data_IF_695862724187
#
_entry.id   IF_695862724187
#
_cell.length_a   1.000
_cell.length_b   1.000
_cell.length_c   1.000
_cell.angle_alpha   90.00
_cell.angle_beta   90.00
_cell.angle_gamma   90.00
#
_symmetry.space_group_name_H-M   'P 1'
#
loop_
_entity.id
_entity.type
_entity.pdbx_description
1 polymer ?
#
# COMPACT_ATOMS: atom_id res chain seq x y z
N UNK A 1 7.97 3.00 1.94
CA UNK A 1 8.09 1.66 2.29
C UNK A 1 9.07 0.91 1.58
N UNK A 2 9.90 -0.22 2.44
CA UNK A 2 10.47 -0.56 1.56
C UNK A 2 10.32 -2.29 1.37
N UNK A 3 10.48 -2.39 -0.28
CA UNK A 3 9.79 -4.27 0.04
C UNK A 3 10.80 -4.87 0.43
N UNK A 4 10.92 -6.04 1.02
CA UNK A 4 11.96 -6.82 1.40
C UNK A 4 12.62 -7.80 0.50
N UNK A 5 13.84 -8.42 1.45
CA UNK A 5 14.70 -9.47 0.18
C UNK A 5 13.08 -10.36 -0.60
N UNK A 6 13.33 -10.55 -1.43
CA UNK A 6 12.71 -11.36 -1.98
C UNK A 6 13.43 -12.34 -3.59
N UNK A 7 12.60 -12.83 -4.57
CA UNK A 7 13.41 -14.00 -5.48
C UNK A 7 14.51 -14.54 -4.95
N UNK A 8 15.60 -14.58 -5.51
CA UNK A 8 16.77 -15.14 -5.27
C UNK A 8 17.38 -14.84 -3.65
N UNK A 9 17.06 -13.49 -3.71
CA UNK A 9 17.72 -13.42 -2.70
C UNK A 9 16.93 -14.16 -1.64
N UNK A 10 15.97 -14.13 -1.42
CA UNK A 10 14.36 -14.79 -0.13
C UNK A 10 13.59 -15.64 -1.03
N UNK A 11 14.31 -16.90 -1.55
CA UNK A 11 13.41 -17.76 -1.99
C UNK A 11 11.82 -18.13 -0.76
N UNK A 12 12.01 -18.12 0.32
CA UNK A 12 11.06 -18.25 1.20
C UNK A 12 9.70 -16.99 1.46
N UNK A 13 10.32 -15.96 0.60
CA UNK A 13 9.36 -14.88 0.83
C UNK A 13 7.81 -14.75 -0.11
N UNK A 14 6.55 -14.66 0.83
CA UNK A 14 5.30 -14.97 0.02
C UNK A 14 5.16 -14.69 -1.61
N UNK A 15 5.91 -13.26 -1.41
CA UNK A 15 5.78 -13.11 -3.31
C UNK A 15 6.20 -13.65 -4.02
N UNK A 16 7.75 -14.52 -3.77
CA UNK A 16 8.62 -15.41 -4.56
C UNK A 16 8.12 -16.93 -5.53
N UNK A 17 7.82 -16.65 -6.75
CA UNK A 17 7.66 -17.94 -7.14
C UNK A 17 8.14 -17.97 -8.83
N UNK A 18 9.03 -19.47 -8.91
CA UNK A 18 9.95 -19.24 -9.39
C UNK A 18 11.60 -18.74 -9.04
N UNK A 19 11.73 -18.53 -8.55
CA UNK A 19 12.97 -17.53 -7.68
C UNK A 19 13.11 -16.07 -8.36
N UNK A 20 11.57 -15.79 -8.66
CA UNK A 20 11.43 -13.86 -9.17
C UNK A 20 9.98 -13.86 -7.87
N UNK A 21 10.48 -12.35 -8.17
CA UNK A 21 9.30 -11.36 -7.47
C UNK A 21 7.91 -11.29 -7.98
N UNK A 22 6.44 -11.66 -8.01
CA UNK A 22 5.71 -11.59 -8.45
C UNK A 22 5.63 -10.04 -8.33
N UNK A 23 6.04 -9.36 -7.18
CA UNK A 23 5.67 -7.69 -7.94
C UNK A 23 6.94 -7.17 -8.69
N UNK A 24 7.54 -7.88 -9.36
CA UNK A 24 8.86 -8.04 -9.90
C UNK A 24 9.23 -6.76 -9.27
N UNK A 25 10.13 -6.80 -8.10
CA UNK A 25 11.64 -6.51 -7.41
C UNK A 25 12.70 -7.26 -7.53
N UNK A 26 13.70 -7.00 -7.61
CA UNK A 26 13.95 -5.25 -7.81
C UNK A 26 13.63 -4.39 -8.83
N UNK A 27 12.97 -2.94 -8.80
CA UNK A 27 12.65 -2.52 -10.01
C UNK A 27 13.78 -1.93 -10.74
N UNK A 28 13.80 -1.62 -11.91
CA UNK A 28 14.73 -0.86 -13.09
C UNK A 28 15.35 0.37 -12.43
N UNK A 29 16.01 1.03 -12.43
CA UNK A 29 16.42 3.03 -12.32
C UNK A 29 15.98 3.23 -13.38
N UNK A 30 15.22 4.63 -12.99
CA UNK A 30 14.63 5.14 -14.28
C UNK A 30 14.79 6.99 -13.97
N UNK A 31 15.98 7.75 -14.39
CA UNK A 31 16.12 8.96 -14.38
C UNK A 31 14.78 10.18 -14.26
N UNK A 32 13.83 9.82 -15.09
CA UNK A 32 12.23 10.86 -15.15
C UNK A 32 11.41 9.49 -14.73
N UNK A 33 9.92 10.36 -14.35
CA UNK A 33 9.04 8.97 -14.58
C UNK A 33 8.39 9.67 -15.79
N UNK A 34 7.95 8.57 -16.21
CA UNK A 34 7.11 8.54 -17.82
C UNK A 34 6.04 7.35 -17.35
N UNK A 35 5.34 7.83 -18.71
CA UNK A 35 4.01 6.78 -19.08
C UNK A 35 4.60 5.67 -19.96
N UNK A 36 4.36 4.27 -19.59
CA UNK A 36 4.61 3.22 -20.73
C UNK A 36 3.50 3.11 -21.51
N UNK A 37 3.60 2.36 -22.70
CA UNK A 37 3.00 1.87 -23.73
C UNK A 37 1.47 1.62 -23.53
N UNK A 38 1.39 0.96 -22.15
CA UNK A 38 0.33 0.44 -21.32
C UNK A 38 -0.38 1.10 -20.57
N UNK A 39 -0.19 2.88 -20.38
CA UNK A 39 -0.56 3.67 -19.91
C UNK A 39 -0.28 3.76 -18.07
N UNK A 40 0.50 2.76 -17.91
CA UNK A 40 0.95 2.89 -16.42
C UNK A 40 2.56 3.61 -16.14
N UNK A 41 2.16 4.26 -14.87
CA UNK A 41 3.42 5.46 -14.36
C UNK A 41 5.11 4.06 -14.20
N UNK A 42 5.41 4.47 -14.79
CA UNK A 42 7.01 3.86 -14.46
C UNK A 42 7.92 5.27 -13.62
N UNK A 43 8.16 4.78 -12.32
CA UNK A 43 8.37 6.10 -11.44
C UNK A 43 9.64 6.03 -11.92
N UNK A 44 10.37 7.44 -11.52
CA UNK A 44 11.36 7.66 -11.50
C UNK A 44 12.74 6.99 -10.18
N UNK A 45 13.40 6.10 -10.01
CA UNK A 45 14.31 5.63 -9.73
C UNK A 45 15.78 5.87 -9.37
N UNK A 46 16.02 6.97 -8.56
CA UNK A 46 17.74 7.52 -8.65
C UNK A 46 18.70 6.50 -8.51
N UNK A 47 20.10 6.32 -8.66
CA UNK A 47 21.59 5.41 -8.92
C UNK A 47 21.70 6.21 -7.61
N UNK A 48 21.59 6.57 -6.83
CA UNK A 48 22.13 7.42 -5.95
C UNK A 48 23.34 6.64 -4.36
N UNK A 49 23.69 5.28 -4.99
CA UNK A 49 24.30 4.80 -4.19
C UNK A 49 23.94 4.61 -2.61
N UNK A 50 22.85 5.27 -2.20
CA UNK A 50 21.72 4.88 -0.40
C UNK A 50 21.77 3.10 -0.90
N UNK A 51 21.74 2.45 0.40
CA UNK A 51 21.55 1.36 0.78
C UNK A 51 20.83 1.37 2.11
N UNK A 52 20.20 0.82 2.69
CA UNK A 52 19.60 0.21 3.94
C UNK A 52 19.75 -1.69 4.03
N UNK A 53 20.25 -2.24 5.22
CA UNK A 53 20.19 -3.30 5.51
C UNK A 53 18.97 -4.01 6.16
N UNK A 54 18.33 -5.35 5.36
CA UNK A 54 17.80 -6.08 6.28
C UNK A 54 17.88 -7.96 5.93
N UNK A 55 17.60 -8.30 6.84
CA UNK A 55 18.33 -9.30 6.98
C UNK A 55 19.59 -9.89 6.51
N UNK A 56 20.58 -8.73 6.74
CA UNK A 56 22.33 -8.80 6.37
C UNK A 56 22.50 -8.28 5.01
N UNK A 57 20.83 -8.61 3.83
CA UNK A 57 20.93 -8.06 2.67
C UNK A 57 20.56 -6.57 2.42
N UNK A 58 22.13 -5.75 1.65
CA UNK A 58 21.59 -4.50 1.66
C UNK A 58 20.83 -4.18 0.15
N UNK A 59 19.54 -3.27 0.48
CA UNK A 59 18.51 -2.68 -0.65
C UNK A 59 18.68 -1.48 -1.29
N UNK A 60 18.75 -1.45 -2.06
CA UNK A 60 18.45 0.22 -2.21
C UNK A 60 17.18 0.60 -3.12
N UNK A 61 17.39 2.05 -3.90
CA UNK A 61 16.15 2.10 -4.58
C UNK A 61 15.01 1.88 -5.30
N UNK A 62 15.74 0.62 -5.81
CA UNK A 62 15.05 -0.71 -6.64
C UNK A 62 14.33 -1.37 -5.97
N UNK A 63 14.47 -1.55 -4.80
CA UNK A 63 12.71 -1.95 -3.32
C UNK A 63 11.89 -0.73 -2.80
N UNK A 64 12.10 0.10 -3.42
CA UNK A 64 11.50 1.37 -2.24
C UNK A 64 10.23 1.15 -3.32
N UNK A 65 9.02 0.78 -2.77
CA UNK A 65 7.89 0.71 -2.82
C UNK A 65 7.46 2.28 -2.98
N UNK A 66 6.79 2.76 -4.35
CA UNK A 66 6.54 4.35 -4.57
C UNK A 66 5.66 4.98 -3.53
N UNK A 67 5.60 6.48 -3.27
CA UNK A 67 4.95 7.05 -2.38
C UNK A 67 4.72 8.62 -2.58
N UNK A 68 3.83 9.18 -2.08
CA UNK A 68 4.26 10.65 -2.22
C UNK A 68 4.48 11.28 -0.88
N UNK A 69 5.88 11.80 -1.18
CA UNK A 69 6.67 12.81 0.30
C UNK A 69 5.28 13.26 0.99
N UNK A 70 4.96 14.01 0.56
CA UNK A 70 3.77 15.36 0.88
C UNK A 70 2.57 14.25 1.47
N UNK A 71 2.08 13.41 0.84
CA UNK A 71 1.17 12.66 1.28
C UNK A 71 1.24 12.05 2.64
N UNK A 72 2.91 11.32 2.41
CA UNK A 72 2.84 10.71 3.56
C UNK A 72 3.36 11.08 4.82
N UNK A 73 3.93 12.56 5.00
CA UNK A 73 4.32 13.32 5.82
C UNK A 73 3.36 14.30 6.25
N UNK A 74 2.25 14.33 5.43
CA UNK A 74 0.56 14.97 6.36
C UNK A 74 -0.04 14.36 6.88
N UNK A 75 0.15 12.70 6.60
CA UNK A 75 -0.85 12.05 7.09
C UNK A 75 -0.43 10.87 7.83
N UNK A 76 0.55 10.94 7.88
CA UNK A 76 1.61 9.86 8.48
C UNK A 76 1.39 8.41 8.04
N UNK A 77 0.86 8.32 7.07
CA UNK A 77 0.41 7.07 6.32
C UNK A 77 0.96 6.71 5.36
N UNK A 78 1.36 5.69 4.67
CA UNK A 78 1.82 5.25 3.43
C UNK A 78 0.38 5.67 2.22
N UNK A 79 -0.17 6.72 1.50
CA UNK A 79 -0.55 6.84 0.75
C UNK A 79 -0.36 6.08 -0.80
N UNK A 80 -0.87 5.02 -1.43
CA UNK A 80 -0.78 4.81 -3.01
C UNK A 80 -1.31 6.12 -3.63
N UNK A 81 -0.77 6.38 -4.93
CA UNK A 81 -1.26 7.01 -5.97
C UNK A 81 -1.28 6.70 -7.24
N UNK A 82 -2.10 6.83 -8.18
CA UNK A 82 -1.65 6.07 -9.40
C UNK A 82 -2.51 7.17 -10.40
N UNK A 83 -2.66 6.70 -11.54
CA UNK A 83 -2.54 7.56 -12.63
C UNK A 83 -3.87 6.70 -13.21
N UNK A 84 -4.96 7.32 -13.32
CA UNK A 84 -5.88 6.48 -13.98
C UNK A 84 -6.44 7.02 -15.23
N UNK A 85 -5.65 6.16 -16.44
CA UNK A 85 -5.74 6.22 -17.90
C UNK A 85 -6.19 5.07 -19.01
N UNK A 86 -7.07 4.57 -18.00
CA UNK A 86 -7.64 3.18 -18.43
C UNK A 86 -9.16 2.75 -17.88
N UNK A 87 -9.65 2.58 -18.44
CA UNK A 87 -11.09 1.61 -17.98
C UNK A 87 -11.10 1.22 -16.77
N UNK A 88 -10.02 0.17 -16.69
CA UNK A 88 -9.54 -0.86 -15.67
C UNK A 88 -9.41 0.00 -14.83
N UNK A 89 -9.22 1.17 -14.32
CA UNK A 89 -8.95 1.75 -13.17
C UNK A 89 -10.33 2.65 -12.57
N UNK A 90 -11.21 2.89 -13.82
CA UNK A 90 -12.60 2.53 -13.06
C UNK A 90 -13.14 1.76 -12.58
N UNK A 91 -13.11 0.33 -12.97
CA UNK A 91 -13.69 -0.76 -12.28
C UNK A 91 -12.84 -1.31 -11.01
N UNK A 92 -11.80 -0.57 -11.12
CA UNK A 92 -10.85 -0.69 -9.71
C UNK A 92 -11.54 0.25 -8.66
N UNK A 93 -11.75 1.30 -9.09
CA UNK A 93 -12.24 2.63 -7.82
C UNK A 93 -13.37 1.82 -7.71
N UNK A 94 -14.32 1.62 -8.68
CA UNK A 94 -15.98 0.99 -8.25
C UNK A 94 -15.72 -0.32 -7.55
N UNK A 95 -14.64 -1.48 -7.75
CA UNK A 95 -14.83 -2.50 -7.07
C UNK A 95 -14.48 -2.23 -5.77
N UNK A 96 -13.70 -1.43 -5.03
CA UNK A 96 -13.00 -0.82 -3.96
C UNK A 96 -14.25 -0.13 -3.01
N UNK A 97 -15.44 0.74 -3.74
CA UNK A 97 -16.22 1.35 -3.23
C UNK A 97 -17.68 0.70 -2.91
N UNK A 98 -17.55 -0.52 -3.59
CA UNK A 98 -18.75 -1.29 -3.42
C UNK A 98 -17.99 -2.40 -2.66
N UNK A 99 -16.65 -2.62 -2.12
CA UNK A 99 -16.09 -3.64 -1.27
C UNK A 99 -17.16 -3.62 0.24
N UNK A 100 -17.73 -4.11 0.34
CA UNK A 100 -18.49 -3.96 1.79
C UNK A 100 -17.28 -3.80 3.15
N UNK A 101 -17.62 -3.08 4.14
CA UNK A 101 -16.74 -3.53 5.26
C UNK A 101 -16.30 -4.59 5.81
N UNK A 102 -14.83 -4.44 6.03
CA UNK A 102 -14.34 -6.23 6.42
C UNK A 102 -14.51 -6.36 7.73
N UNK A 103 -14.93 -5.50 8.85
CA UNK A 103 -15.58 -5.24 9.66
C UNK A 103 -17.21 -4.29 9.69
N UNK A 104 -17.84 -5.61 10.25
CA UNK A 104 -19.15 -5.11 11.09
C UNK A 104 -19.13 -4.67 12.50
N UNK A 105 -19.71 -3.81 12.87
CA UNK A 105 -19.85 -3.53 14.50
C UNK A 105 -21.55 -3.48 14.30
N UNK A 106 -21.69 -5.11 15.25
CA UNK A 106 -23.09 -5.51 15.68
C UNK A 106 -23.03 -5.18 17.27
N UNK A 107 -24.57 -4.64 17.49
CA UNK A 107 -24.62 -4.32 19.33
C UNK A 107 -25.48 -5.01 19.31
N UNK A 108 -25.50 -5.83 20.09
CA UNK A 108 -26.54 -6.83 20.58
C UNK A 108 -26.95 -6.04 21.93
N UNK A 109 -28.59 -6.44 21.71
CA UNK A 109 -29.56 -5.06 22.99
C UNK A 109 -29.95 -6.50 23.21
N UNK A 110 -30.15 -6.72 24.74
CA UNK A 110 -31.17 -7.91 25.11
C UNK A 110 -32.23 -7.26 25.58
N UNK A 111 -33.59 -7.18 24.81
CA UNK A 111 -34.92 -7.16 24.55
C UNK A 111 -35.72 -7.51 26.19
N UNK A 112 -35.05 -6.70 26.97
CA UNK A 112 -35.33 -7.00 28.98
C UNK A 112 -35.76 -5.72 29.25
N UNK A 113 -36.38 -5.01 29.46
CA UNK A 113 -37.03 -3.46 30.39
C UNK A 113 -36.54 -2.27 29.74
N UNK A 114 -37.28 -0.83 29.97
CA UNK A 114 -36.77 0.05 29.27
C UNK A 114 -35.82 0.98 30.41
N UNK A 115 -34.67 1.18 29.69
CA UNK A 115 -33.69 1.46 30.22
C UNK A 115 -33.15 2.74 29.37
N UNK A 116 -33.43 4.11 30.06
CA UNK A 116 -33.11 5.53 29.29
C UNK A 116 -31.81 5.09 28.37
N UNK A 117 -32.29 6.17 26.99
CA UNK A 117 -31.47 6.28 26.12
C UNK A 117 -30.27 7.64 26.98
N UNK A 118 -29.43 7.06 27.05
CA UNK A 118 -28.08 8.04 27.09
C UNK A 118 -27.52 8.32 25.83
N UNK A 119 -27.64 9.17 25.39
CA UNK A 119 -26.19 9.52 24.00
C UNK A 119 -24.92 9.62 24.79
N UNK A 120 -24.24 8.50 24.55
CA UNK A 120 -22.96 9.09 24.69
C UNK A 120 -22.31 9.22 23.57
N UNK A 121 -21.36 10.30 23.17
CA UNK A 121 -20.89 11.06 22.32
C UNK A 121 -19.73 10.16 21.89
N UNK A 122 -19.55 9.37 20.33
CA UNK A 122 -17.96 9.14 20.06
C UNK A 122 -16.48 9.71 20.83
N UNK A 123 -16.12 9.29 21.49
CA UNK A 123 -14.64 9.03 21.87
C UNK A 123 -13.53 9.60 20.29
N UNK A 124 -13.23 10.75 20.11
CA UNK A 124 -12.59 11.46 19.23
C UNK A 124 -11.53 10.17 18.91
N UNK A 125 -11.00 10.18 17.49
CA UNK A 125 -9.95 9.36 16.97
C UNK A 125 -8.70 9.28 16.90
N UNK A 126 -7.98 9.49 18.44
CA UNK A 126 -6.65 10.08 18.74
C UNK A 126 -6.14 8.81 18.39
N UNK A 127 -4.90 9.01 17.15
CA UNK A 127 -3.75 7.86 17.43
C UNK A 127 -4.12 6.22 17.53
N UNK A 128 -3.80 5.93 15.99
CA UNK A 128 -2.65 4.80 16.05
C UNK A 128 -2.95 4.63 14.11
#
# INVERSE_FOLDING_TARGET
>A
MMHGPCGVLQPSAICTSGGKCGRHFPKKFHSQTSIDEDGFPIYRRRQNGRVIVKNGIPLDNRFVVPFNRYLLLRFGAHINVEWCNKSRSIKYLFKYITKSPDRTLATLVESGSPASVQSSSAPSADHC
#
